data_IF_045626957517
#
_entry.id   IF_045626957517
#
_cell.length_a   1.000
_cell.length_b   1.000
_cell.length_c   1.000
_cell.angle_alpha   90.00
_cell.angle_beta   90.00
_cell.angle_gamma   90.00
#
_symmetry.space_group_name_H-M   'P 1'
#
loop_
_entity.id
_entity.type
_entity.pdbx_description
1 polymer ?
#
# COMPACT_ATOMS: atom_id res chain seq x y z
N UNK A 1 -18.77 -7.41 44.77
CA UNK A 1 -18.69 -6.38 43.54
C UNK A 1 -19.59 -7.43 42.80
N UNK A 2 -20.66 -6.76 42.07
CA UNK A 2 -21.93 -7.81 41.47
C UNK A 2 -20.75 -7.66 40.18
N UNK A 3 -20.70 -8.86 39.50
CA UNK A 3 -20.00 -8.67 38.25
C UNK A 3 -20.93 -8.62 36.86
N UNK A 4 -20.81 -7.57 35.95
CA UNK A 4 -21.64 -7.36 35.04
C UNK A 4 -21.24 -8.20 34.14
N UNK A 5 -22.03 -8.82 33.05
CA UNK A 5 -22.12 -9.79 32.37
C UNK A 5 -22.64 -8.39 30.77
N UNK A 6 -20.87 -8.33 30.41
CA UNK A 6 -21.09 -7.69 29.20
C UNK A 6 -20.64 -8.45 27.87
N UNK A 7 -21.13 -7.49 26.67
CA UNK A 7 -20.93 -8.44 25.22
C UNK A 7 -19.74 -6.54 24.76
N UNK A 8 -19.02 -6.62 24.04
CA UNK A 8 -17.94 -6.14 23.65
C UNK A 8 -18.44 -6.09 22.02
N UNK A 9 -19.02 -5.19 21.36
CA UNK A 9 -19.55 -5.16 20.27
C UNK A 9 -18.31 -4.65 19.18
N UNK A 10 -17.34 -4.90 18.40
CA UNK A 10 -16.33 -4.25 17.60
C UNK A 10 -17.48 -4.25 16.29
N UNK A 11 -17.74 -3.17 15.43
CA UNK A 11 -18.15 -3.00 14.13
C UNK A 11 -17.00 -3.79 13.08
N UNK A 12 -17.24 -4.61 11.99
CA UNK A 12 -16.43 -5.19 11.07
C UNK A 12 -16.13 -3.58 10.51
N UNK A 13 -14.79 -3.74 9.47
CA UNK A 13 -14.33 -3.00 9.21
C UNK A 13 -13.23 -3.32 7.76
N UNK A 14 -13.15 -2.82 6.61
CA UNK A 14 -12.43 -3.59 5.38
C UNK A 14 -11.00 -3.22 6.32
N UNK A 15 -9.90 -3.50 5.69
CA UNK A 15 -8.66 -3.36 5.88
C UNK A 15 -7.48 -3.41 5.03
N UNK A 16 -6.27 -4.34 5.05
CA UNK A 16 -5.74 -4.51 3.68
C UNK A 16 -4.90 -5.78 3.80
N UNK A 17 -4.56 -6.44 3.32
CA UNK A 17 -3.58 -7.49 2.97
C UNK A 17 -2.09 -7.01 3.06
N UNK A 18 -1.22 -7.96 3.95
CA UNK A 18 0.36 -7.70 3.90
C UNK A 18 0.86 -9.23 3.37
N UNK A 19 1.68 -9.18 2.51
CA UNK A 19 2.37 -10.07 1.55
C UNK A 19 3.46 -10.04 1.32
N UNK A 20 4.86 -10.95 1.81
CA UNK A 20 6.25 -10.99 1.66
C UNK A 20 6.71 -11.69 0.66
N UNK A 21 6.98 -10.68 -0.71
CA UNK A 21 7.59 -11.83 -1.92
C UNK A 21 8.09 -12.95 -2.12
N UNK A 22 8.13 -14.13 -2.58
CA UNK A 22 9.22 -14.94 -2.46
C UNK A 22 9.90 -14.34 -3.44
N UNK A 23 11.03 -15.19 -3.20
CA UNK A 23 12.62 -14.52 -3.82
C UNK A 23 12.44 -14.27 -5.33
N UNK A 24 11.60 -15.51 -6.04
CA UNK A 24 11.02 -15.49 -7.50
C UNK A 24 10.49 -14.27 -7.63
N UNK A 25 9.34 -13.95 -7.17
CA UNK A 25 9.21 -12.79 -7.30
C UNK A 25 9.70 -11.84 -7.21
N UNK A 26 10.43 -11.26 -6.03
CA UNK A 26 11.46 -10.04 -6.18
C UNK A 26 12.47 -9.96 -7.42
N UNK A 27 12.93 -11.10 -7.75
CA UNK A 27 13.70 -10.99 -9.22
C UNK A 27 12.80 -10.81 -10.43
N UNK A 28 11.83 -11.20 -10.70
CA UNK A 28 10.81 -10.74 -11.36
C UNK A 28 10.45 -8.83 -11.30
N UNK A 29 10.05 -8.61 -10.25
CA UNK A 29 10.21 -7.15 -9.88
C UNK A 29 11.51 -6.56 -10.60
N UNK A 30 12.28 -6.88 -9.88
CA UNK A 30 13.71 -6.46 -10.32
C UNK A 30 14.23 -6.31 -11.96
N UNK A 31 13.80 -7.22 -12.50
CA UNK A 31 13.84 -6.97 -13.89
C UNK A 31 12.76 -6.42 -14.55
N UNK A 32 11.25 -6.38 -14.24
CA UNK A 32 10.43 -4.48 -14.58
C UNK A 32 11.39 -3.77 -14.51
N UNK A 33 11.98 -3.35 -13.58
CA UNK A 33 13.11 -2.19 -12.58
C UNK A 33 13.74 -1.89 -13.84
N UNK A 34 15.05 -2.72 -13.84
CA UNK A 34 15.61 -3.21 -15.02
C UNK A 34 15.29 -2.21 -16.28
N UNK A 35 14.07 -3.25 -16.80
CA UNK A 35 13.44 -2.94 -18.33
C UNK A 35 12.79 -1.45 -18.02
N UNK A 36 12.91 -0.60 -17.33
CA UNK A 36 11.65 0.16 -16.93
C UNK A 36 11.40 1.33 -18.19
N UNK A 37 10.28 1.78 -18.11
CA UNK A 37 9.87 2.60 -19.66
C UNK A 37 9.72 4.17 -19.09
N UNK A 38 8.87 4.84 -19.90
CA UNK A 38 9.60 6.65 -19.68
C UNK A 38 9.13 7.03 -18.18
N UNK A 39 9.56 8.14 -17.94
CA UNK A 39 9.28 8.80 -16.76
C UNK A 39 7.69 9.18 -16.74
N UNK A 40 7.30 9.12 -15.77
CA UNK A 40 5.71 9.46 -14.88
C UNK A 40 5.50 10.39 -14.29
N UNK A 41 6.43 11.26 -13.67
CA UNK A 41 6.55 11.51 -12.66
C UNK A 41 5.32 13.02 -12.47
N UNK A 42 4.41 13.71 -13.76
CA UNK A 42 3.94 14.82 -13.67
C UNK A 42 2.15 13.91 -13.69
N UNK A 43 2.07 12.71 -13.53
CA UNK A 43 0.87 11.75 -13.14
C UNK A 43 0.43 11.39 -11.84
N UNK A 44 2.01 11.87 -11.00
CA UNK A 44 1.63 11.06 -9.56
C UNK A 44 1.48 12.05 -8.63
N UNK A 45 0.85 12.02 -7.48
CA UNK A 45 0.74 12.31 -6.61
C UNK A 45 2.30 13.33 -5.41
N UNK A 46 3.14 12.39 -5.82
CA UNK A 46 4.64 12.16 -4.82
C UNK A 46 5.70 13.37 -5.68
N UNK A 47 5.82 14.53 -4.28
CA UNK A 47 7.24 15.09 -4.90
C UNK A 47 8.33 14.39 -4.75
N UNK A 48 8.68 13.15 -6.15
CA UNK A 48 9.45 12.30 -6.27
C UNK A 48 10.17 12.42 -7.41
N UNK A 49 11.71 12.86 -7.55
CA UNK A 49 12.52 13.10 -9.27
C UNK A 49 12.29 12.54 -9.82
N UNK A 50 11.99 11.08 -9.53
CA UNK A 50 12.43 9.96 -10.28
C UNK A 50 11.00 8.95 -10.86
N UNK A 51 9.93 8.44 -11.06
CA UNK A 51 9.54 7.66 -11.29
C UNK A 51 9.33 7.32 -12.68
N UNK A 52 9.40 6.12 -13.06
CA UNK A 52 9.14 5.27 -13.99
C UNK A 52 8.35 4.27 -14.56
N UNK A 53 7.58 3.98 -15.22
CA UNK A 53 6.25 3.41 -15.76
C UNK A 53 7.31 1.63 -15.61
N UNK A 54 6.16 0.58 -15.45
CA UNK A 54 6.82 -0.66 -15.41
C UNK A 54 5.87 -1.61 -15.91
N UNK A 55 6.44 -2.61 -17.06
CA UNK A 55 5.40 -3.21 -17.76
C UNK A 55 5.26 -4.68 -17.23
N UNK A 56 4.24 -5.29 -17.18
CA UNK A 56 4.23 -6.89 -16.44
C UNK A 56 4.22 -8.00 -17.94
N UNK A 57 5.66 -7.87 -18.23
CA UNK A 57 5.40 -9.08 -19.24
C UNK A 57 4.59 -10.02 -18.84
N UNK A 58 3.55 -10.69 -20.22
CA UNK A 58 3.09 -11.74 -20.15
C UNK A 58 1.79 -11.77 -18.92
N UNK A 59 1.63 -10.29 -18.49
CA UNK A 59 1.11 -10.81 -17.29
C UNK A 59 1.03 -11.73 -16.14
N UNK A 60 2.85 -11.07 -15.71
CA UNK A 60 3.08 -12.59 -14.94
C UNK A 60 2.62 -12.44 -13.48
N UNK A 61 3.08 -11.06 -13.27
CA UNK A 61 3.30 -10.27 -11.63
C UNK A 61 1.63 -10.51 -11.60
N UNK A 62 0.67 -9.87 -12.65
CA UNK A 62 -0.82 -9.93 -12.21
C UNK A 62 -1.00 -11.19 -11.93
N UNK A 63 -1.06 -12.52 -12.87
CA UNK A 63 -1.33 -13.34 -12.93
C UNK A 63 -0.39 -14.81 -11.32
N UNK A 64 0.36 -14.48 -10.95
CA UNK A 64 0.68 -15.13 -9.73
C UNK A 64 1.07 -14.49 -8.35
N UNK A 65 1.23 -13.15 -8.89
CA UNK A 65 0.94 -12.32 -7.55
C UNK A 65 -0.66 -11.78 -7.17
N UNK A 66 -0.74 -10.59 -7.90
CA UNK A 66 -2.07 -9.57 -8.10
C UNK A 66 -3.70 -10.15 -8.01
N UNK A 67 -3.41 -11.55 -9.05
CA UNK A 67 -4.62 -12.36 -8.75
C UNK A 67 -5.33 -13.18 -7.77
N UNK A 68 -4.82 -13.76 -6.99
CA UNK A 68 -4.55 -14.51 -6.30
C UNK A 68 -4.49 -13.36 -4.73
N UNK A 69 -3.99 -12.30 -4.79
CA UNK A 69 -4.70 -11.23 -3.68
C UNK A 69 -5.64 -10.54 -3.61
N UNK A 70 -6.27 -10.66 -4.90
CA UNK A 70 -7.49 -10.29 -5.07
C UNK A 70 -8.73 -10.75 -4.68
N UNK A 71 -8.54 -12.40 -5.07
CA UNK A 71 -9.35 -13.80 -4.30
C UNK A 71 -9.04 -13.56 -3.10
N UNK A 72 -8.05 -13.11 -2.29
CA UNK A 72 -7.90 -13.57 -0.95
C UNK A 72 -8.32 -12.49 -0.25
N UNK A 73 -8.27 -11.04 -0.93
CA UNK A 73 -9.07 -10.00 -0.41
C UNK A 73 -10.66 -9.80 -0.15
N UNK A 74 -11.27 -11.00 -1.49
CA UNK A 74 -12.77 -10.43 -1.57
C UNK A 74 -13.08 -11.44 -0.60
N UNK A 75 -12.32 -12.97 -0.17
CA UNK A 75 -12.66 -13.84 0.93
C UNK A 75 -13.06 -13.52 2.09
N UNK A 76 -11.53 -12.55 2.76
CA UNK A 76 -11.45 -11.81 4.21
C UNK A 76 -12.34 -11.18 4.27
N UNK A 77 -12.94 -10.24 3.09
CA UNK A 77 -14.04 -8.90 3.67
C UNK A 77 -15.10 -8.79 2.47
N UNK A 78 -15.49 -10.01 2.64
CA UNK A 78 -16.80 -10.58 1.63
C UNK A 78 -18.16 -9.79 1.95
N UNK A 79 -18.19 -9.69 3.49
CA UNK A 79 -19.42 -8.36 3.90
C UNK A 79 -19.02 -6.74 3.60
N UNK A 80 -17.67 -6.76 3.16
CA UNK A 80 -17.48 -5.10 3.14
C UNK A 80 -16.97 -4.26 2.28
N UNK A 81 -17.19 -5.41 1.07
CA UNK A 81 -17.46 -4.67 -0.49
C UNK A 81 -16.44 -3.46 -0.40
N UNK A 82 -15.12 -3.84 -0.77
CA UNK A 82 -14.48 -2.86 -1.76
C UNK A 82 -15.11 -3.68 -3.36
N UNK A 83 -15.47 -4.46 -3.37
CA UNK A 83 -16.08 -5.35 -4.27
C UNK A 83 -17.73 -4.66 -5.17
N UNK A 84 -18.24 -4.02 -4.08
CA UNK A 84 -19.12 -3.87 -3.76
C UNK A 84 -19.62 -2.25 -4.27
N UNK A 85 -18.08 -1.39 -4.89
CA UNK A 85 -17.96 -0.69 -5.36
C UNK A 85 -19.18 -0.33 -6.92
N UNK A 86 -19.92 0.47 -6.68
CA UNK A 86 -21.07 0.20 -7.64
C UNK A 86 -20.08 0.32 -9.50
N UNK A 87 -19.01 0.23 -9.47
CA UNK A 87 -18.55 -0.12 -10.93
C UNK A 87 -18.37 -1.93 -11.18
N UNK A 88 -18.18 -2.32 -10.00
CA UNK A 88 -18.20 -3.89 -9.66
C UNK A 88 -19.50 -4.96 -9.84
N UNK A 89 -20.89 -3.76 -9.35
CA UNK A 89 -21.44 -4.87 -8.52
C UNK A 89 -22.64 -4.91 -9.73
N UNK A 90 -22.28 -4.23 -11.26
CA UNK A 90 -23.28 -4.58 -12.05
C UNK A 90 -22.97 -5.44 -13.41
N UNK A 91 -21.29 -5.50 -13.50
CA UNK A 91 -20.81 -6.13 -14.72
C UNK A 91 -19.67 -6.64 -14.11
N UNK A 92 -19.40 -8.25 -14.57
CA UNK A 92 -18.47 -8.93 -14.28
C UNK A 92 -17.06 -8.36 -15.07
N UNK A 93 -16.68 -7.56 -15.10
CA UNK A 93 -15.90 -6.93 -15.68
C UNK A 93 -14.37 -7.78 -15.26
N UNK A 94 -13.44 -8.25 -16.09
CA UNK A 94 -12.45 -8.96 -15.71
C UNK A 94 -11.40 -7.64 -15.03
N UNK A 95 -10.66 -8.01 -14.05
CA UNK A 95 -9.72 -7.02 -13.33
C UNK A 95 -8.63 -7.45 -13.99
N UNK A 96 -7.68 -6.04 -14.23
CA UNK A 96 -6.26 -6.10 -14.52
C UNK A 96 -5.58 -5.27 -13.93
N UNK A 97 -4.18 -5.05 -14.23
CA UNK A 97 -2.85 -4.47 -14.01
C UNK A 97 -2.62 -3.18 -14.64
N UNK A 98 -3.63 -2.52 -14.52
CA UNK A 98 -4.06 -0.75 -14.67
C UNK A 98 -3.04 -0.30 -14.87
N UNK A 99 -1.78 0.00 -14.32
CA UNK A 99 -1.26 0.79 -13.74
C UNK A 99 0.24 0.04 -13.13
N UNK A 100 1.44 0.69 -13.16
CA UNK A 100 2.70 -0.26 -12.36
C UNK A 100 3.76 1.32 -12.78
N UNK A 101 4.45 1.13 -11.77
CA UNK A 101 5.92 2.19 -11.44
C UNK A 101 6.34 1.75 -10.60
N UNK A 102 7.91 2.50 -10.64
CA UNK A 102 8.87 2.97 -9.78
C UNK A 102 9.36 4.36 -9.43
N UNK A 103 9.39 3.75 -7.72
CA UNK A 103 9.44 5.27 -7.60
C UNK A 103 11.03 5.08 -6.86
N UNK A 104 12.11 6.23 -7.28
CA UNK A 104 13.14 6.33 -6.80
C UNK A 104 12.96 7.36 -5.76
N UNK A 105 12.73 6.98 -4.76
CA UNK A 105 12.76 8.02 -3.57
C UNK A 105 13.80 8.38 -3.00
N UNK A 106 13.81 10.12 -2.54
CA UNK A 106 15.54 9.90 -2.28
C UNK A 106 15.30 10.72 -1.01
N UNK A 107 16.29 11.31 -0.34
CA UNK A 107 16.21 12.33 0.97
C UNK A 107 15.31 13.42 0.92
N UNK A 108 14.64 13.80 1.69
CA UNK A 108 13.20 14.77 0.88
C UNK A 108 12.35 14.73 0.29
N UNK A 109 12.32 13.50 -0.78
CA UNK A 109 11.54 13.41 -1.30
C UNK A 109 9.61 12.63 -0.68
N UNK A 110 8.65 12.92 -0.62
CA UNK A 110 7.53 12.46 -0.13
C UNK A 110 6.60 12.08 -0.98
N UNK A 111 5.91 11.55 -0.77
CA UNK A 111 4.16 11.28 -1.10
C UNK A 111 3.16 11.94 -0.10
N UNK A 112 2.23 12.80 -0.80
CA UNK A 112 1.19 13.65 0.58
C UNK A 112 0.23 12.77 0.46
N UNK A 113 -0.87 12.49 1.46
CA UNK A 113 -1.87 11.90 1.80
C UNK A 113 -3.09 12.20 0.29
N UNK A 114 -2.95 11.15 -0.22
CA UNK A 114 -3.47 10.92 -1.62
C UNK A 114 -4.43 9.74 -1.38
N UNK A 115 -5.35 9.24 -2.40
CA UNK A 115 -6.56 8.58 -3.01
C UNK A 115 -5.87 8.00 -4.44
N UNK A 116 -5.82 6.72 -4.89
CA UNK A 116 -5.58 6.43 -6.14
C UNK A 116 -6.41 5.89 -6.83
N UNK A 117 -6.67 5.59 -8.45
CA UNK A 117 -7.87 5.32 -9.34
C UNK A 117 -7.73 4.04 -9.40
N UNK A 118 -9.31 3.57 -9.71
CA UNK A 118 -8.76 1.81 -9.62
C UNK A 118 -9.53 1.06 -8.55
N UNK A 119 -9.95 0.13 -8.42
CA UNK A 119 -10.26 -0.55 -7.12
C UNK A 119 -9.51 -1.01 -6.27
N UNK A 120 -8.15 -1.78 -6.77
CA UNK A 120 -7.04 -1.75 -5.54
C UNK A 120 -6.13 -1.28 -5.82
N UNK A 121 -5.48 -1.36 -5.04
CA UNK A 121 -3.86 -0.47 -4.72
C UNK A 121 -3.02 -1.30 -4.24
N UNK A 122 -0.95 -1.61 -4.53
CA UNK A 122 -0.20 -1.93 -3.78
C UNK A 122 0.88 -0.93 -3.46
N UNK A 123 1.57 -1.67 -2.96
CA UNK A 123 2.83 -0.96 -2.36
C UNK A 123 3.66 -1.68 -2.25
N UNK A 124 5.07 -1.96 -3.08
CA UNK A 124 6.39 -2.80 -2.69
C UNK A 124 7.61 -2.34 -2.41
N UNK A 125 8.43 -2.32 -1.46
CA UNK A 125 9.69 -1.71 -0.99
C UNK A 125 10.75 -2.96 -1.57
N UNK A 126 10.70 -2.10 -2.53
CA UNK A 126 12.15 -3.27 -2.98
C UNK A 126 13.91 -2.55 -3.03
N UNK A 127 13.39 -1.68 -1.88
CA UNK A 127 14.99 -1.29 -1.45
C UNK A 127 14.88 -0.18 -0.57
N UNK A 128 15.27 -0.37 0.82
CA UNK A 128 14.92 0.34 1.81
C UNK A 128 16.30 0.74 2.76
N UNK A 129 16.98 1.90 2.29
CA UNK A 129 18.82 1.85 2.65
C UNK A 129 18.64 2.01 3.84
N UNK A 130 17.44 2.37 4.90
CA UNK A 130 17.60 2.75 6.49
C UNK A 130 16.98 2.35 7.04
N UNK A 131 17.12 2.44 8.76
CA UNK A 131 16.36 2.34 9.77
C UNK A 131 15.30 3.48 10.17
N UNK A 132 14.09 2.66 10.42
CA UNK A 132 13.02 3.96 10.88
C UNK A 132 13.94 4.88 12.41
N UNK A 133 14.20 4.25 12.82
CA UNK A 133 14.54 4.63 14.54
C UNK A 133 15.86 5.73 14.12
N UNK A 134 16.83 5.47 13.19
CA UNK A 134 17.99 6.33 12.86
C UNK A 134 17.10 7.40 11.97
N UNK A 135 16.13 7.46 11.49
CA UNK A 135 15.91 8.99 10.45
C UNK A 135 14.73 9.61 11.63
N UNK A 136 14.24 8.78 12.61
CA UNK A 136 13.60 10.03 13.61
C UNK A 136 14.42 10.74 14.29
N UNK A 137 15.66 9.99 14.71
CA UNK A 137 16.84 10.86 15.49
C UNK A 137 17.10 12.13 14.83
N UNK A 138 17.25 12.39 13.38
CA UNK A 138 17.72 13.62 12.67
C UNK A 138 17.06 14.83 13.12
N UNK A 139 17.66 15.78 12.91
CA UNK A 139 17.35 17.26 13.39
C UNK A 139 16.08 17.63 13.20
N UNK A 140 15.85 17.25 12.01
CA UNK A 140 14.04 17.34 10.96
C UNK A 140 12.90 16.91 11.88
N UNK A 141 13.24 15.93 12.38
CA UNK A 141 12.52 15.23 13.51
C UNK A 141 12.48 15.64 14.44
N UNK A 142 13.49 15.88 15.15
CA UNK A 142 14.24 15.65 16.65
C UNK A 142 13.24 16.96 17.59
N UNK A 143 12.08 17.76 16.92
CA UNK A 143 11.26 18.78 17.47
C UNK A 143 9.87 18.16 17.57
N UNK A 144 9.47 16.97 16.76
CA UNK A 144 8.51 16.62 16.36
C UNK A 144 8.07 15.53 17.26
N UNK A 145 7.18 15.51 18.19
CA UNK A 145 6.11 14.66 18.70
C UNK A 145 5.53 13.75 18.07
N UNK A 146 5.29 13.97 16.90
CA UNK A 146 4.97 12.59 15.83
C UNK A 146 6.27 12.34 15.07
N UNK A 147 6.09 10.68 15.61
CA UNK A 147 6.67 9.44 14.54
C UNK A 147 6.44 9.43 12.92
N UNK A 148 6.47 10.43 12.55
CA UNK A 148 5.24 10.05 10.86
C UNK A 148 6.70 10.19 9.75
N UNK A 149 7.88 10.46 10.39
CA UNK A 149 9.20 10.49 9.55
C UNK A 149 9.42 9.24 8.77
N UNK A 150 9.55 8.97 7.28
CA UNK A 150 10.07 7.88 7.36
C UNK A 150 9.28 6.80 6.78
N UNK A 151 8.14 7.36 7.23
CA UNK A 151 6.84 5.82 7.34
C UNK A 151 5.78 5.78 6.31
N UNK A 152 5.27 4.63 6.30
CA UNK A 152 4.45 4.82 5.21
C UNK A 152 3.13 4.98 6.13
N UNK A 153 2.11 5.33 5.89
CA UNK A 153 0.79 5.02 6.63
C UNK A 153 -0.38 5.43 5.89
N UNK A 154 -1.44 4.66 6.19
CA UNK A 154 -2.87 4.85 6.29
C UNK A 154 -3.39 5.43 7.31
N UNK A 155 -4.33 6.99 6.36
CA UNK A 155 -4.61 7.39 7.61
C UNK A 155 -6.79 7.33 7.37
N UNK A 156 -7.51 6.85 8.28
CA UNK A 156 -8.66 6.84 8.07
C UNK A 156 -9.69 7.05 9.84
N UNK A 157 -10.74 7.59 9.04
CA UNK A 157 -11.82 7.67 10.53
C UNK A 157 -12.15 6.71 11.04
N UNK A 158 -12.08 6.56 12.56
CA UNK A 158 -12.85 5.32 13.28
C UNK A 158 -13.92 5.59 13.41
N UNK A 159 -15.02 4.89 14.22
CA UNK A 159 -16.56 4.44 14.14
C UNK A 159 -16.94 6.24 14.56
N UNK A 160 -16.13 6.90 15.41
CA UNK A 160 -16.42 8.00 16.10
C UNK A 160 -16.05 9.20 15.30
N UNK A 161 -15.38 9.33 14.00
CA UNK A 161 -15.07 9.75 13.04
C UNK A 161 -13.59 10.70 13.68
N UNK A 162 -12.68 9.88 14.46
CA UNK A 162 -11.46 10.66 14.72
C UNK A 162 -10.56 10.11 13.80
N UNK A 163 -9.69 10.59 13.33
CA UNK A 163 -8.28 10.34 12.36
C UNK A 163 -7.22 9.14 13.12
N UNK A 164 -7.50 7.91 12.36
CA UNK A 164 -6.32 6.73 12.80
C UNK A 164 -5.62 6.56 11.97
N UNK A 165 -4.35 7.12 12.38
CA UNK A 165 -3.03 6.35 11.43
C UNK A 165 -2.44 4.63 11.78
N UNK A 166 -2.37 4.15 10.87
CA UNK A 166 -1.44 2.44 10.82
C UNK A 166 -0.22 3.73 10.19
N UNK A 167 0.63 3.23 11.24
CA UNK A 167 2.13 3.13 10.35
C UNK A 167 3.02 2.04 10.22
N UNK A 168 3.94 1.89 8.79
CA UNK A 168 4.82 1.23 8.59
C UNK A 168 6.29 1.75 9.24
N UNK A 169 6.86 1.39 9.88
CA UNK A 169 8.50 2.04 10.85
C UNK A 169 9.07 0.66 10.01
N UNK A 170 9.76 1.22 8.91
CA UNK A 170 10.33 0.40 7.86
C UNK A 170 11.77 0.03 7.76
N UNK A 171 12.15 -0.90 7.93
CA UNK A 171 13.61 -1.29 7.47
C UNK A 171 13.72 -1.67 6.39
N UNK A 172 15.37 -2.30 6.55
CA UNK A 172 15.92 -3.28 5.33
C UNK A 172 15.17 -4.93 5.55
N UNK A 173 14.82 -5.13 6.67
CA UNK A 173 14.34 -6.50 7.09
C UNK A 173 12.51 -6.48 6.10
N UNK A 174 11.91 -4.92 5.69
CA UNK A 174 10.94 -5.07 5.18
C UNK A 174 10.72 -5.07 3.52
N UNK A 175 12.31 -5.35 2.92
CA UNK A 175 12.45 -5.10 1.45
C UNK A 175 11.54 -6.37 1.01
N UNK A 176 10.80 -6.59 0.24
CA UNK A 176 10.10 -7.08 -0.53
C UNK A 176 8.83 -7.53 0.00
N UNK A 177 8.46 -7.00 1.31
CA UNK A 177 6.81 -6.71 1.80
C UNK A 177 6.11 -5.62 0.60
N UNK A 178 4.85 -6.34 0.12
CA UNK A 178 3.83 -6.03 -0.81
C UNK A 178 2.52 -5.86 0.58
N UNK A 179 2.21 -4.71 0.39
CA UNK A 179 0.73 -4.22 0.74
C UNK A 179 -0.19 -4.21 -0.04
N UNK A 180 -1.77 -4.82 -0.09
CA UNK A 180 -2.59 -4.14 -1.31
C UNK A 180 -4.06 -4.22 -0.54
N UNK A 181 -4.48 -3.06 -0.60
CA UNK A 181 -5.55 -2.13 -0.16
C UNK A 181 -6.34 -1.76 -0.91
N UNK A 182 -8.13 -1.44 -0.62
CA UNK A 182 -8.66 -0.45 -1.75
C UNK A 182 -8.21 0.70 -1.75
N UNK A 183 -8.36 0.79 -3.18
CA UNK A 183 -7.49 2.21 -4.03
C UNK A 183 -8.20 3.83 -3.24
N UNK A 184 -8.77 3.68 -2.38
CA UNK A 184 -9.62 4.58 -2.14
C UNK A 184 -9.11 4.60 -0.74
N UNK A 185 -8.81 4.12 0.35
CA UNK A 185 -8.15 4.29 1.20
C UNK A 185 -6.62 4.90 1.42
N UNK A 186 -6.92 6.07 2.50
CA UNK A 186 -5.50 7.46 2.12
C UNK A 186 -4.61 6.70 3.04
#
# INVERSE_FOLDING_TARGET
MKRLEVECVNPDNIGWLKYKLSKKEMDYVWKCIENKKEKVNGTLAGNIKESNKLVDRGNWFWLNVLLPLVNLYAEAYVNLGALNHPLTNKVKHPMELYSWWVNYQRQTDFNPIHTHGGVYSFVIWMKIPFKWEEQNKKDIAEKSNSPSIATFQFVHPNIVGELTFHRYELSPEDEGLLVFFPSHLN
#
